data_IF_433290853300
#
_entry.id   IF_433290853300
#
_cell.length_a   1.000
_cell.length_b   1.000
_cell.length_c   1.000
_cell.angle_alpha   90.00
_cell.angle_beta   90.00
_cell.angle_gamma   90.00
#
_symmetry.space_group_name_H-M   'P 1'
#
loop_
_entity.id
_entity.type
_entity.pdbx_description
1 polymer ?
#
# COMPACT_ATOMS: atom_id res chain seq x y z
N UNK A 1 7.63 2.58 23.44
CA UNK A 1 7.96 1.85 21.89
C UNK A 1 6.59 2.20 20.81
N UNK A 2 7.45 2.90 20.00
CA UNK A 2 6.96 3.46 18.58
C UNK A 2 6.22 1.74 18.00
N UNK A 3 5.30 1.63 17.49
CA UNK A 3 4.31 0.38 16.97
C UNK A 3 4.19 1.03 15.79
N UNK A 4 4.92 0.93 14.85
CA UNK A 4 5.25 1.22 13.43
C UNK A 4 4.81 -0.12 12.92
N UNK A 5 3.62 0.35 11.97
CA UNK A 5 3.72 -1.02 10.89
C UNK A 5 4.10 -0.57 10.03
N UNK A 6 4.74 -1.82 9.14
CA UNK A 6 5.26 -1.83 7.65
C UNK A 6 3.92 -2.20 7.38
N UNK A 7 3.90 -1.91 6.30
CA UNK A 7 2.42 -2.97 5.18
C UNK A 7 3.39 -2.58 3.92
N UNK A 8 3.35 -3.53 3.10
CA UNK A 8 3.26 -3.63 2.03
C UNK A 8 2.00 -4.36 0.68
N UNK A 9 1.83 -4.19 -0.40
CA UNK A 9 0.63 -4.23 -0.84
C UNK A 9 0.93 -3.79 -2.53
N UNK A 10 0.79 -5.15 -3.32
CA UNK A 10 0.61 -4.57 -4.54
C UNK A 10 -0.63 -4.98 -5.46
N UNK A 11 -0.86 -3.34 -6.34
CA UNK A 11 -2.05 -3.13 -7.04
C UNK A 11 -1.49 -3.24 -8.80
N UNK A 12 -2.31 -3.67 -9.48
CA UNK A 12 -2.01 -3.00 -10.98
C UNK A 12 -2.38 -1.72 -11.48
N UNK A 13 -2.49 -0.85 -10.56
CA UNK A 13 -3.07 0.34 -11.58
C UNK A 13 -1.63 1.30 -10.64
N UNK A 14 -1.56 2.16 -11.26
CA UNK A 14 -0.32 3.54 -10.11
C UNK A 14 -1.28 4.32 -8.98
N UNK A 15 -1.01 4.40 -7.85
CA UNK A 15 -1.29 5.58 -6.78
C UNK A 15 -0.48 6.17 -6.79
N UNK A 16 -1.40 7.59 -6.82
CA UNK A 16 -0.34 8.76 -6.26
C UNK A 16 -0.90 9.16 -5.06
N UNK A 17 0.11 8.37 -3.98
CA UNK A 17 -0.18 9.24 -2.67
C UNK A 17 1.54 9.35 -2.06
N UNK A 18 1.48 10.56 -0.89
CA UNK A 18 2.72 10.86 -0.42
C UNK A 18 2.68 9.86 0.72
N UNK A 19 1.88 9.17 0.77
CA UNK A 19 2.24 8.05 1.90
C UNK A 19 3.47 6.98 1.96
N UNK A 20 3.70 6.77 0.38
CA UNK A 20 4.34 5.63 -0.02
C UNK A 20 5.92 6.03 0.15
N UNK A 21 6.37 5.63 1.46
CA UNK A 21 7.87 5.59 1.68
C UNK A 21 8.83 4.76 0.35
N UNK A 22 8.14 3.83 -0.25
CA UNK A 22 8.77 3.35 -1.64
C UNK A 22 7.70 2.82 -2.52
N UNK A 23 8.40 3.10 -3.56
CA UNK A 23 7.28 2.30 -4.74
C UNK A 23 8.80 1.53 -5.49
N UNK A 24 8.04 0.15 -6.24
CA UNK A 24 8.74 -0.90 -6.75
C UNK A 24 8.32 -1.11 -8.32
N UNK A 25 8.35 -0.61 -9.04
CA UNK A 25 7.64 -1.10 -10.09
C UNK A 25 8.11 -2.55 -10.63
N UNK A 26 6.73 -3.98 -10.43
CA UNK A 26 7.49 -5.11 -11.08
C UNK A 26 7.57 -5.21 -12.45
N UNK A 27 6.33 -4.72 -12.90
CA UNK A 27 5.90 -5.04 -13.63
C UNK A 27 4.89 -4.27 -14.86
N UNK A 28 4.60 -4.15 -15.83
CA UNK A 28 3.53 -2.89 -16.57
C UNK A 28 2.42 -3.10 -15.86
N UNK A 29 1.66 -3.25 -15.20
CA UNK A 29 0.33 -4.09 -14.47
C UNK A 29 0.77 -4.63 -13.01
N UNK A 30 2.24 -4.31 -12.44
CA UNK A 30 2.49 -5.42 -11.00
C UNK A 30 3.44 -3.57 -10.65
N UNK A 31 2.75 -2.87 -9.60
CA UNK A 31 3.54 -2.13 -8.96
C UNK A 31 3.22 -2.39 -6.80
N UNK A 32 4.64 -2.32 -6.42
CA UNK A 32 4.41 -2.93 -4.86
C UNK A 32 4.47 -1.26 -3.96
N UNK A 33 3.93 -1.41 -3.44
CA UNK A 33 3.81 0.08 -2.71
C UNK A 33 4.18 -0.32 -1.12
N UNK A 34 5.10 0.33 -0.24
CA UNK A 34 5.32 0.53 0.82
C UNK A 34 5.11 1.95 1.85
N UNK A 35 4.32 1.51 2.87
CA UNK A 35 3.24 2.32 3.57
C UNK A 35 4.05 2.03 4.96
N UNK A 36 4.47 3.10 5.85
CA UNK A 36 4.36 3.18 7.11
C UNK A 36 3.84 3.75 8.08
N UNK A 37 3.13 3.00 8.70
CA UNK A 37 1.61 3.37 9.36
C UNK A 37 2.18 3.40 10.69
N UNK A 38 2.34 5.11 11.05
CA UNK A 38 2.61 5.57 12.85
C UNK A 38 1.96 5.34 13.66
N UNK A 39 0.58 5.85 13.48
CA UNK A 39 -0.69 6.05 13.78
C UNK A 39 -1.77 5.62 13.67
N UNK A 40 -2.59 5.24 14.18
CA UNK A 40 -4.33 5.06 13.78
C UNK A 40 -5.09 5.45 12.70
N UNK A 41 -4.89 6.99 12.95
CA UNK A 41 -5.19 8.50 11.71
C UNK A 41 -4.33 8.08 10.27
N UNK A 42 -3.38 6.99 10.60
CA UNK A 42 -2.68 6.97 8.96
C UNK A 42 -3.22 5.69 8.57
N UNK A 43 -4.66 5.34 9.07
CA UNK A 43 -5.34 3.72 8.83
C UNK A 43 -6.68 4.33 7.90
N UNK A 44 -6.85 4.84 6.65
CA UNK A 44 -8.24 5.53 6.06
C UNK A 44 -8.38 4.47 5.32
N UNK A 45 -10.04 4.94 4.82
CA UNK A 45 -10.45 3.99 4.11
C UNK A 45 -9.93 3.39 2.19
N UNK A 46 -9.05 4.70 1.98
CA UNK A 46 -8.42 4.43 0.80
C UNK A 46 -7.11 3.44 1.03
N UNK A 47 -6.34 3.59 1.82
CA UNK A 47 -5.29 2.38 2.48
C UNK A 47 -6.71 1.01 2.38
N UNK A 48 -6.93 0.90 2.93
CA UNK A 48 -8.42 -0.08 3.03
C UNK A 48 -8.33 -1.09 1.82
N UNK A 49 -9.71 0.21 1.05
CA UNK A 49 -9.11 0.23 -0.31
C UNK A 49 -8.31 -0.74 -1.54
N UNK A 50 -7.12 -0.61 -1.08
CA UNK A 50 -5.84 -0.83 -1.75
C UNK A 50 -5.52 -2.14 -1.41
N UNK A 51 -6.04 -2.08 0.19
CA UNK A 51 -5.28 -3.44 0.73
C UNK A 51 -6.71 -4.38 0.06
N UNK A 52 -7.92 -4.25 0.38
CA UNK A 52 -8.60 -5.22 -0.70
C UNK A 52 -8.40 -5.68 -2.06
N UNK A 53 -7.96 -4.32 -2.24
CA UNK A 53 -7.88 -4.70 -4.07
C UNK A 53 -6.51 -5.66 -4.06
N UNK A 54 -5.81 -5.31 -3.73
CA UNK A 54 -4.41 -6.44 -3.59
C UNK A 54 -4.90 -7.38 -3.27
N UNK A 55 -5.60 -7.93 -2.10
CA UNK A 55 -6.05 -9.24 -2.25
C UNK A 55 -7.10 -10.37 -3.31
N UNK A 56 -7.48 -9.13 -3.71
CA UNK A 56 -8.54 -9.30 -5.15
C UNK A 56 -7.97 -9.79 -6.15
N UNK A 57 -6.61 -9.07 -6.29
CA UNK A 57 -5.91 -9.46 -7.09
C UNK A 57 -5.51 -11.04 -6.99
N UNK A 58 -6.32 -11.83 -7.08
CA UNK A 58 -6.29 -13.25 -7.61
C UNK A 58 -5.04 -13.49 -8.12
N UNK A 59 -3.96 -14.35 -8.01
CA UNK A 59 -2.82 -14.88 -8.62
C UNK A 59 -3.79 -15.81 -9.90
#
# INVERSE_FOLDING_TARGET
MKDKIRLDFRVDYEIKSKRFVKVEKLSTNRTLYFVEITKEDDIDPELLGWLKDSYNLKS
#
